data_IF_571249447981
#
_entry.id   IF_571249447981
#
_cell.length_a   1.000
_cell.length_b   1.000
_cell.length_c   1.000
_cell.angle_alpha   90.00
_cell.angle_beta   90.00
_cell.angle_gamma   90.00
#
_symmetry.space_group_name_H-M   'P 1'
#
loop_
_entity.id
_entity.type
_entity.pdbx_description
1 polymer ?
#
# COMPACT_ATOMS: atom_id res chain seq x y z
N UNK A 1 -6.44 3.64 -7.01
CA UNK A 1 -7.59 3.62 -7.04
C UNK A 1 -8.39 3.27 -5.11
N UNK A 2 -9.70 3.49 -5.30
CA UNK A 2 -10.17 3.79 -3.84
C UNK A 2 -11.07 2.60 -3.72
N UNK A 3 -11.12 1.40 -2.85
CA UNK A 3 -11.48 0.18 -2.39
C UNK A 3 -12.25 0.77 -1.31
N UNK A 4 -13.88 1.07 -1.32
CA UNK A 4 -14.57 0.78 -0.48
C UNK A 4 -15.51 -0.28 -0.06
N UNK A 5 -15.20 -1.26 -1.12
CA UNK A 5 -16.22 -2.38 -0.87
C UNK A 5 -16.31 -3.24 0.12
N UNK A 6 -16.81 -3.42 0.93
CA UNK A 6 -16.52 -4.66 1.66
C UNK A 6 -16.01 -6.08 1.23
N UNK A 7 -16.60 -6.64 0.09
CA UNK A 7 -16.50 -8.01 0.08
C UNK A 7 -15.44 -8.03 -1.07
N UNK A 8 -14.77 -6.74 -1.68
CA UNK A 8 -13.08 -6.58 -2.16
C UNK A 8 -12.28 -7.02 -1.26
N UNK A 9 -12.54 -5.90 0.59
CA UNK A 9 -11.70 -5.94 1.08
C UNK A 9 -11.40 -6.96 1.87
N UNK A 10 -12.22 -7.54 2.18
CA UNK A 10 -12.01 -9.34 2.60
C UNK A 10 -11.51 -10.10 1.83
N UNK A 11 -11.65 -9.96 0.62
CA UNK A 11 -11.80 -11.33 -0.39
C UNK A 11 -9.78 -10.96 -0.81
N UNK A 12 -9.52 -9.69 -0.56
CA UNK A 12 -8.02 -9.18 -0.60
C UNK A 12 -7.52 -9.84 0.53
N UNK A 13 -8.11 -9.71 1.77
CA UNK A 13 -7.54 -10.17 3.46
C UNK A 13 -7.33 -11.52 3.27
N UNK A 14 -7.89 -12.35 2.32
CA UNK A 14 -7.75 -13.97 2.51
C UNK A 14 -6.75 -14.15 1.67
N UNK A 15 -7.06 -13.93 0.78
CA UNK A 15 -5.77 -14.20 -0.60
C UNK A 15 -3.92 -13.39 -0.32
N UNK A 16 -3.87 -12.45 0.23
CA UNK A 16 -2.90 -11.25 0.32
C UNK A 16 -2.19 -11.52 1.56
N UNK A 17 -0.66 -12.15 1.58
CA UNK A 17 -0.21 -12.39 2.69
C UNK A 17 -0.08 -10.84 3.18
N UNK A 18 0.05 -10.75 4.83
CA UNK A 18 0.22 -9.52 5.23
C UNK A 18 -0.88 -8.89 5.13
N UNK A 19 -1.86 -9.48 4.96
CA UNK A 19 -3.45 -7.86 4.66
C UNK A 19 -4.57 -8.48 5.36
N UNK A 20 -3.92 -8.98 6.27
CA UNK A 20 -4.99 -9.16 7.26
C UNK A 20 -5.93 -8.03 7.90
N UNK A 21 -5.51 -7.02 8.18
CA UNK A 21 -5.97 -5.95 8.58
C UNK A 21 -6.81 -5.23 7.45
N UNK A 22 -7.35 -5.58 6.38
CA UNK A 22 -8.31 -5.04 5.44
C UNK A 22 -9.70 -6.10 6.02
N UNK A 23 -9.63 -6.92 6.78
CA UNK A 23 -10.92 -7.21 7.32
C UNK A 23 -11.39 -6.28 8.57
N UNK A 24 -10.50 -5.47 9.15
CA UNK A 24 -11.03 -4.12 9.78
C UNK A 24 -10.86 -2.57 9.63
N UNK A 25 -10.23 -2.56 8.01
CA UNK A 25 -9.83 -1.05 7.32
C UNK A 25 -11.26 -0.96 6.60
N UNK A 26 -11.85 0.24 6.78
CA UNK A 26 -13.22 0.89 6.21
C UNK A 26 -12.74 0.94 4.58
N UNK A 27 -11.26 1.01 4.38
CA UNK A 27 -11.05 1.86 2.94
C UNK A 27 -9.25 1.16 3.03
N UNK A 28 -9.22 1.21 1.59
CA UNK A 28 -7.95 0.69 0.94
C UNK A 28 -7.64 2.10 -0.08
N UNK A 29 -6.25 2.01 -0.36
CA UNK A 29 -5.94 2.36 -1.68
C UNK A 29 -5.03 1.67 -2.14
N UNK A 30 -5.16 1.32 -3.70
CA UNK A 30 -4.49 0.89 -4.49
C UNK A 30 -3.32 1.60 -4.85
N UNK A 31 -2.20 1.30 -4.90
CA UNK A 31 -1.51 2.61 -6.07
C UNK A 31 -0.83 1.88 -7.21
N UNK A 32 -1.38 2.11 -8.38
CA UNK A 32 -0.77 1.66 -9.40
C UNK A 32 -0.10 2.62 -10.30
N UNK A 33 0.73 1.73 -11.25
CA UNK A 33 1.78 2.66 -12.56
C UNK A 33 1.14 1.79 -13.71
N UNK A 34 1.39 2.70 -14.74
CA UNK A 34 1.52 2.19 -15.91
C UNK A 34 2.82 1.64 -16.83
N UNK A 35 3.15 0.75 -16.60
CA UNK A 35 4.53 0.62 -16.94
C UNK A 35 4.65 0.51 -18.37
N UNK A 36 4.18 0.92 -19.19
CA UNK A 36 4.09 1.24 -20.49
C UNK A 36 4.41 2.53 -20.95
N UNK A 37 4.58 3.14 -20.13
CA UNK A 37 4.45 4.92 -19.87
C UNK A 37 6.44 5.28 -19.33
N UNK A 38 6.34 4.46 -18.41
CA UNK A 38 7.37 4.75 -17.30
C UNK A 38 8.36 3.04 -17.20
N UNK A 39 9.24 2.84 -16.95
CA UNK A 39 10.38 2.01 -16.26
C UNK A 39 10.53 2.02 -15.28
N UNK A 40 10.13 3.56 -14.64
CA UNK A 40 10.43 3.66 -13.42
C UNK A 40 9.49 4.13 -12.58
N UNK A 41 7.97 3.57 -13.46
CA UNK A 41 6.66 3.46 -12.47
C UNK A 41 6.64 3.30 -11.12
N UNK A 42 7.29 2.15 -10.66
CA UNK A 42 7.63 1.68 -9.54
C UNK A 42 7.73 2.47 -8.46
N UNK A 43 9.17 3.16 -8.72
CA UNK A 43 9.27 4.01 -7.68
C UNK A 43 8.94 5.60 -8.19
N UNK A 44 8.61 6.10 -8.81
CA UNK A 44 7.49 7.04 -8.60
C UNK A 44 5.80 6.91 -7.62
N UNK A 45 5.34 5.39 -8.15
CA UNK A 45 4.19 4.89 -7.01
C UNK A 45 5.02 4.57 -5.66
N UNK A 46 6.15 4.57 -5.88
CA UNK A 46 6.45 4.15 -4.11
C UNK A 46 6.51 5.83 -3.72
N UNK A 47 6.97 6.42 -4.19
CA UNK A 47 7.39 8.07 -3.74
C UNK A 47 5.58 8.75 -3.42
N UNK A 48 4.61 8.56 -4.29
CA UNK A 48 3.24 8.43 -4.17
C UNK A 48 2.78 7.61 -3.00
N UNK A 49 2.59 6.25 -2.54
CA UNK A 49 2.76 5.32 -1.43
C UNK A 49 3.17 5.53 -0.34
N UNK A 50 4.41 6.41 0.30
CA UNK A 50 5.26 7.29 1.30
C UNK A 50 4.34 8.09 1.55
N UNK A 51 4.06 8.86 0.07
CA UNK A 51 2.98 10.39 0.53
C UNK A 51 1.58 10.31 1.44
N UNK A 52 1.24 9.19 0.80
CA UNK A 52 -0.35 8.49 1.22
C UNK A 52 -0.32 8.12 2.83
N UNK A 53 1.22 7.77 2.86
CA UNK A 53 1.24 7.42 5.10
C UNK A 53 1.47 8.00 5.41
N UNK A 54 2.59 9.09 4.67
CA UNK A 54 2.38 10.59 5.49
C UNK A 54 1.08 11.38 5.70
N UNK A 55 0.60 11.33 4.69
CA UNK A 55 -0.76 12.20 4.83
C UNK A 55 -1.52 11.62 5.85
N UNK A 56 -1.84 9.75 6.02
CA UNK A 56 -2.66 9.38 6.81
C UNK A 56 -2.34 9.93 8.21
N UNK A 57 -1.10 9.40 8.74
CA UNK A 57 -0.25 9.96 10.17
C UNK A 57 -0.63 11.40 10.36
N UNK A 58 -0.28 12.44 9.23
CA UNK A 58 -0.75 13.82 9.99
C UNK A 58 -2.68 13.73 10.12
N UNK A 59 -3.36 12.65 9.71
CA UNK A 59 -4.76 13.25 9.95
C UNK A 59 -4.77 12.48 11.05
N UNK A 60 -4.63 11.54 11.58
CA UNK A 60 -4.53 10.89 12.86
C UNK A 60 -4.82 9.31 12.36
N UNK A 61 -4.90 9.28 11.28
CA UNK A 61 -4.98 7.87 10.78
C UNK A 61 -4.09 6.77 10.79
N UNK A 62 -3.91 5.08 10.92
CA UNK A 62 -3.30 4.60 10.73
C UNK A 62 -3.89 4.02 9.59
N UNK A 63 -2.37 3.55 8.53
CA UNK A 63 -2.04 3.35 7.57
C UNK A 63 -1.19 2.19 7.67
N UNK A 64 -1.26 1.21 6.61
CA UNK A 64 0.37 0.52 6.40
C UNK A 64 0.49 -0.20 4.94
N UNK A 65 1.81 0.09 4.10
CA UNK A 65 2.09 -0.64 3.30
C UNK A 65 1.99 -2.10 2.78
N UNK A 66 1.05 -2.81 1.96
CA UNK A 66 1.24 -4.44 1.64
C UNK A 66 1.66 -4.31 0.41
N UNK A 67 2.97 -4.96 0.42
CA UNK A 67 3.47 -5.27 -1.03
C UNK A 67 2.50 -6.03 -2.30
N UNK A 68 2.26 -5.42 -3.30
CA UNK A 68 1.87 -6.42 -4.41
C UNK A 68 3.27 -6.87 -5.32
N UNK A 69 3.40 -5.79 -6.21
CA UNK A 69 5.13 -5.89 -7.06
C UNK A 69 5.66 -6.00 -5.67
N UNK A 70 6.88 -6.79 -6.50
CA UNK A 70 7.23 -7.56 -7.74
C UNK A 70 6.72 -8.98 -7.71
N UNK A 71 5.92 -9.03 -7.01
CA UNK A 71 4.95 -10.76 -6.63
C UNK A 71 4.29 -11.10 -7.52
N UNK A 72 4.28 -11.70 -8.32
CA UNK A 72 3.56 -11.71 -9.36
C UNK A 72 1.83 -12.40 -8.83
N UNK A 73 1.79 -13.65 -8.21
CA UNK A 73 0.61 -14.10 -7.18
C UNK A 73 -0.18 -13.31 -6.97
N UNK A 74 0.40 -11.84 -6.08
CA UNK A 74 -0.25 -11.15 -5.31
C UNK A 74 -0.97 -9.82 -6.10
N UNK A 75 0.28 -10.08 -7.34
CA UNK A 75 -0.49 -8.87 -8.26
C UNK A 75 -1.91 -9.41 -8.84
N UNK A 76 -1.75 -10.40 -9.49
CA UNK A 76 -3.20 -11.02 -9.53
C UNK A 76 -4.28 -11.05 -8.80
N UNK A 77 -3.67 -11.76 -7.58
CA UNK A 77 -5.03 -10.93 -7.00
C UNK A 77 -5.61 -9.85 -6.93
N UNK A 78 -5.07 -8.65 -6.74
CA UNK A 78 -4.98 -7.41 -6.25
C UNK A 78 -6.06 -7.62 -8.26
N UNK A 79 -5.30 -7.27 -9.25
CA UNK A 79 -6.29 -7.38 -10.56
C UNK A 79 -7.52 -8.15 -10.69
N UNK A 80 -7.57 -9.61 -9.82
CA UNK A 80 -8.67 -10.01 -9.67
C UNK A 80 -9.86 -9.36 -9.51
N UNK A 81 -9.52 -8.53 -8.58
CA UNK A 81 -10.36 -7.61 -7.30
C UNK A 81 -11.01 -6.59 -7.77
N UNK A 82 -9.83 -5.37 -8.57
CA UNK A 82 -10.01 -4.17 -8.91
C UNK A 82 -9.63 -4.86 -10.36
N UNK A 83 -10.75 -4.25 -11.41
CA UNK A 83 -10.30 -4.70 -12.83
C UNK A 83 -9.58 -3.51 -13.31
N UNK A 84 -8.37 -3.80 -13.61
CA UNK A 84 -7.16 -3.31 -13.97
C UNK A 84 -6.66 -3.45 -15.48
N UNK A 85 -6.80 -2.40 -16.41
CA UNK A 85 -6.41 -2.78 -17.33
C UNK A 85 -4.86 -3.23 -17.39
N UNK A 86 -4.47 -4.00 -18.76
CA UNK A 86 -3.23 -4.55 -18.64
C UNK A 86 -2.27 -4.54 -18.75
N UNK A 87 -1.81 -2.96 -18.75
CA UNK A 87 -0.38 -2.24 -18.94
C UNK A 87 -0.32 -1.50 -17.36
N UNK A 88 -1.65 -1.76 -16.72
CA UNK A 88 -1.46 -0.90 -15.32
C UNK A 88 -1.01 -2.02 -14.02
N UNK A 89 0.06 -1.60 -13.53
CA UNK A 89 0.20 -2.81 -12.40
C UNK A 89 0.35 -2.34 -11.11
N UNK A 90 -0.44 -3.12 -9.92
CA UNK A 90 -0.45 -2.74 -8.41
C UNK A 90 1.16 -2.58 -7.80
N UNK A 91 1.39 -1.68 -7.41
CA UNK A 91 2.49 -1.47 -6.56
C UNK A 91 2.77 -1.98 -5.02
N UNK A 92 1.42 -1.75 -4.59
CA UNK A 92 0.78 -2.03 -3.24
C UNK A 92 -1.03 -1.86 -3.02
N UNK A 93 -0.84 -2.30 -1.92
CA UNK A 93 -2.24 -2.28 -1.03
C UNK A 93 -2.07 -1.42 0.15
N UNK A 94 -2.84 -0.71 0.66
CA UNK A 94 -2.74 0.47 1.55
C UNK A 94 -4.14 0.60 2.57
N UNK A 95 -4.36 -0.43 3.13
CA UNK A 95 -5.28 -0.52 4.12
C UNK A 95 -5.18 0.73 5.08
N UNK A 96 -6.51 1.23 5.26
CA UNK A 96 -6.60 2.82 6.15
C UNK A 96 -7.61 3.02 7.36
N UNK A 97 -7.27 3.25 8.15
CA UNK A 97 -8.12 3.54 9.35
C UNK A 97 -8.37 4.37 10.53
N UNK A 98 -9.20 4.70 11.84
CA UNK A 98 -8.51 5.00 12.56
C UNK A 98 -8.02 3.90 13.76
N UNK A 99 -6.95 4.19 13.99
CA UNK A 99 -6.09 2.82 14.96
C UNK A 99 -6.54 2.43 16.34
N UNK A 100 -7.02 1.30 16.01
CA UNK A 100 -7.22 0.64 17.42
C UNK A 100 -6.56 0.79 18.56
N UNK A 101 -5.11 1.37 18.54
CA UNK A 101 -3.88 1.61 19.56
C UNK A 101 -3.08 2.68 18.88
N UNK A 102 -2.76 3.50 19.68
CA UNK A 102 -1.80 4.48 19.42
C UNK A 102 -0.25 4.25 19.76
N UNK A 103 0.51 4.02 17.88
CA UNK A 103 2.00 3.34 18.12
C UNK A 103 2.58 4.47 18.68
N UNK A 104 4.02 3.84 19.54
CA UNK A 104 4.74 4.76 20.01
C UNK A 104 6.24 5.25 18.53
N UNK A 105 6.28 6.17 18.52
CA UNK A 105 7.41 6.78 17.68
C UNK A 105 8.35 5.59 17.57
N UNK A 106 8.90 5.26 16.63
CA UNK A 106 10.23 4.41 16.72
C UNK A 106 11.68 5.32 16.36
N UNK A 107 12.60 5.16 17.64
CA UNK A 107 13.99 5.57 16.93
C UNK A 107 14.44 4.82 16.27
N UNK A 108 14.15 5.90 14.73
CA UNK A 108 15.01 5.14 13.73
C UNK A 108 16.37 5.75 13.08
N UNK A 109 16.61 6.92 13.94
CA UNK A 109 17.82 7.65 13.62
C UNK A 109 18.88 6.76 13.77
N UNK A 110 20.36 6.75 12.89
CA UNK A 110 21.22 6.19 13.55
C UNK A 110 22.40 6.92 12.95
N UNK A 111 23.16 8.21 13.22
CA UNK A 111 24.58 8.54 12.97
C UNK A 111 24.84 7.83 12.21
N UNK A 112 25.42 6.73 12.52
CA UNK A 112 26.48 6.02 12.31
C UNK A 112 26.41 5.42 10.34
N UNK A 113 25.40 5.84 10.11
CA UNK A 113 24.57 5.74 8.44
C UNK A 113 24.45 6.81 7.93
N UNK A 114 25.38 7.40 8.26
CA UNK A 114 26.01 9.17 7.86
C UNK A 114 27.16 9.21 7.51
N UNK A 115 27.83 9.44 6.37
CA UNK A 115 28.67 9.41 5.60
C UNK A 115 28.87 10.79 5.11
N UNK A 116 30.33 11.49 5.88
CA UNK A 116 30.36 13.05 4.78
C UNK A 116 31.82 12.57 4.19
N UNK A 117 31.94 12.84 2.69
CA UNK A 117 33.15 13.05 2.07
C UNK A 117 33.43 14.10 1.85
#
# INVERSE_FOLDING_TARGET
YVITERASLDSMAAALPYAKMLTEARYAIVVCGDSTRSSYWYLDCSAAAQNILLAAESLGLGAVWTAAYPYEDRMEVVRKYIALPENILPLCVIPFGYPAVQQQPKQKYDEKKIHYQ
#
